data_IF_458526969928
#
_entry.id   IF_458526969928
#
_cell.length_a   1.000
_cell.length_b   1.000
_cell.length_c   1.000
_cell.angle_alpha   90.00
_cell.angle_beta   90.00
_cell.angle_gamma   90.00
#
_symmetry.space_group_name_H-M   'P 1'
#
loop_
_entity.id
_entity.type
_entity.pdbx_description
1 polymer ?
#
# COMPACT_ATOMS: atom_id res chain seq x y z
N UNK A 1 -0.32 11.74 17.40
CA UNK A 1 -0.34 10.88 18.48
C UNK A 1 0.38 9.53 17.89
N UNK A 2 1.74 8.93 18.09
CA UNK A 2 3.09 8.55 17.26
C UNK A 2 2.80 7.05 17.34
N UNK A 3 2.50 6.57 16.86
CA UNK A 3 2.37 5.19 16.76
C UNK A 3 3.56 4.08 16.44
N UNK A 4 4.02 4.29 17.85
CA UNK A 4 5.48 3.22 17.85
C UNK A 4 5.20 1.74 17.50
N UNK A 5 4.20 1.01 17.49
CA UNK A 5 3.70 0.07 16.93
C UNK A 5 4.29 -0.53 15.62
N UNK A 6 4.69 0.29 14.80
CA UNK A 6 4.90 0.14 13.21
C UNK A 6 6.77 -0.57 12.50
N UNK A 7 7.16 -0.80 13.62
CA UNK A 7 8.52 -1.68 13.54
C UNK A 7 8.37 -3.30 13.00
N UNK A 8 7.47 -3.68 13.33
CA UNK A 8 6.83 -4.70 12.63
C UNK A 8 6.10 -4.96 12.12
N UNK A 9 5.19 -4.27 11.11
CA UNK A 9 4.08 -4.74 10.35
C UNK A 9 4.73 -4.91 9.17
N UNK A 10 4.37 -6.08 8.74
CA UNK A 10 5.30 -7.04 7.54
C UNK A 10 4.91 -6.10 5.96
N UNK A 11 6.24 -5.76 5.52
CA UNK A 11 6.59 -4.95 4.64
C UNK A 11 6.85 -6.12 3.55
N UNK A 12 6.51 -5.56 2.62
CA UNK A 12 7.56 -6.92 0.94
C UNK A 12 8.81 -6.81 1.40
N UNK A 13 9.66 -7.86 1.81
CA UNK A 13 10.68 -7.87 1.22
C UNK A 13 11.25 -7.25 0.43
N UNK A 14 12.27 -6.79 0.22
CA UNK A 14 13.72 -6.40 -1.01
C UNK A 14 13.11 -6.98 -1.87
N UNK A 15 12.88 -6.79 -3.20
CA UNK A 15 12.68 -7.82 -4.15
C UNK A 15 11.64 -8.52 -4.56
N UNK A 16 10.24 -8.63 -3.80
CA UNK A 16 9.00 -9.74 -3.82
C UNK A 16 7.77 -8.83 -3.96
N UNK A 17 7.52 -8.64 -4.97
CA UNK A 17 6.56 -8.34 -5.79
C UNK A 17 6.52 -6.93 -6.32
N UNK A 18 7.36 -6.82 -6.82
CA UNK A 18 7.65 -5.42 -7.31
C UNK A 18 7.22 -4.72 -8.38
N UNK A 19 6.07 -5.99 -9.29
CA UNK A 19 5.80 -5.51 -10.44
C UNK A 19 4.00 -5.10 -10.09
N UNK A 20 3.89 -5.63 -8.80
CA UNK A 20 2.31 -5.28 -8.24
C UNK A 20 2.97 -4.36 -7.80
N UNK A 21 3.53 -3.39 -6.91
CA UNK A 21 3.69 -3.01 -6.18
C UNK A 21 3.97 -1.54 -7.44
N UNK A 22 4.97 -1.75 -8.55
CA UNK A 22 4.97 -0.64 -9.18
C UNK A 22 3.33 -0.34 -9.93
N UNK A 23 2.48 -1.37 -10.71
CA UNK A 23 1.48 -1.00 -10.85
C UNK A 23 0.74 -0.21 -10.42
N UNK A 24 0.73 -0.60 -8.86
CA UNK A 24 -0.30 0.07 -7.85
C UNK A 24 0.35 1.60 -7.61
N UNK A 25 1.63 1.79 -7.38
CA UNK A 25 2.10 3.18 -7.68
C UNK A 25 2.22 3.85 -9.12
N UNK A 26 2.03 3.41 -10.01
CA UNK A 26 1.57 4.08 -11.23
C UNK A 26 0.30 4.56 -11.28
N UNK A 27 -0.88 3.41 -10.95
CA UNK A 27 -2.10 3.90 -10.54
C UNK A 27 -2.18 5.19 -9.40
N UNK A 28 -1.69 5.03 -8.71
CA UNK A 28 -1.97 6.23 -7.72
C UNK A 28 -1.21 7.69 -8.44
N UNK A 29 -0.10 7.70 -9.14
CA UNK A 29 0.45 9.04 -9.91
C UNK A 29 -0.72 9.21 -10.99
N UNK A 30 -0.99 8.41 -11.58
CA UNK A 30 -1.86 8.47 -13.30
C UNK A 30 -3.07 7.94 -13.31
N UNK A 31 -3.66 7.52 -12.05
CA UNK A 31 -4.94 7.39 -11.59
C UNK A 31 -6.16 8.78 -12.06
N UNK A 32 -5.92 9.57 -12.00
CA UNK A 32 -6.40 10.79 -12.31
C UNK A 32 -6.03 11.07 -13.90
N UNK A 33 -5.42 10.97 -14.46
CA UNK A 33 -5.15 11.64 -15.95
C UNK A 33 -6.17 10.95 -17.12
N UNK A 34 -7.20 10.70 -16.46
CA UNK A 34 -8.25 10.06 -17.57
C UNK A 34 -9.74 10.64 -16.96
N UNK A 35 -10.45 10.31 -18.17
CA UNK A 35 -12.17 11.11 -18.22
C UNK A 35 -12.76 10.34 -16.20
N UNK A 36 -12.04 9.52 -16.18
CA UNK A 36 -12.43 8.54 -15.04
C UNK A 36 -11.52 8.38 -13.70
N UNK A 37 -11.94 9.55 -12.51
CA UNK A 37 -10.62 9.58 -11.20
C UNK A 37 -10.71 8.11 -10.75
N UNK A 38 -9.77 7.25 -10.79
CA UNK A 38 -9.40 6.10 -10.15
C UNK A 38 -9.63 6.15 -8.68
N UNK A 39 -10.06 6.72 -7.68
CA UNK A 39 -10.25 7.10 -6.44
C UNK A 39 -10.01 6.02 -5.34
N UNK A 40 -10.48 4.41 -6.21
CA UNK A 40 -10.44 3.33 -4.95
C UNK A 40 -10.12 1.95 -5.95
N UNK A 41 -8.95 1.53 -5.29
CA UNK A 41 -8.42 -0.06 -6.15
C UNK A 41 -8.24 -1.14 -4.78
N UNK A 42 -8.92 -1.93 -5.44
CA UNK A 42 -9.35 -3.58 -4.41
C UNK A 42 -8.25 -4.29 -4.89
N UNK A 43 -7.32 -5.00 -3.99
CA UNK A 43 -6.79 -5.48 -4.48
C UNK A 43 -7.15 -7.29 -3.18
N UNK A 44 -7.23 -8.17 -4.02
CA UNK A 44 -7.86 -9.52 -3.84
C UNK A 44 -6.64 -10.65 -4.04
N UNK A 45 -7.04 -11.59 -3.18
CA UNK A 45 -5.99 -12.65 -3.52
C UNK A 45 -5.69 -13.73 -2.27
N UNK A 46 -5.22 -14.77 -2.50
CA UNK A 46 -4.95 -15.97 -1.17
C UNK A 46 -4.49 -15.86 -0.60
N UNK A 47 -4.95 -16.46 0.99
CA UNK A 47 -5.12 -15.74 2.24
C UNK A 47 -3.42 -16.35 2.45
N UNK A 48 -2.42 -15.67 3.27
CA UNK A 48 -1.25 -15.47 3.50
C UNK A 48 -0.44 -14.87 2.01
N UNK A 49 -1.08 -14.35 1.37
CA UNK A 49 -0.25 -13.83 -0.23
C UNK A 49 0.11 -12.43 0.20
N UNK A 50 0.00 -11.99 1.27
CA UNK A 50 0.94 -11.01 1.63
C UNK A 50 0.43 -9.67 1.03
N UNK A 51 -1.01 -9.23 1.52
CA UNK A 51 -1.62 -8.25 0.55
C UNK A 51 -1.20 -7.34 1.68
N UNK A 52 -1.35 -7.57 3.15
CA UNK A 52 -1.12 -6.50 3.84
C UNK A 52 0.14 -6.10 3.95
N UNK A 53 1.32 -6.94 3.43
CA UNK A 53 2.69 -6.45 3.17
C UNK A 53 2.70 -5.79 2.39
N UNK A 54 2.08 -5.86 0.73
CA UNK A 54 1.56 -4.64 -0.42
C UNK A 54 1.65 -3.38 0.17
N UNK A 55 0.28 -3.55 1.19
CA UNK A 55 0.02 -2.04 1.52
C UNK A 55 0.76 -0.98 2.55
N UNK A 56 1.59 -2.21 3.20
CA UNK A 56 2.53 -1.37 4.06
C UNK A 56 2.99 -0.57 3.32
N UNK A 57 4.36 -1.34 2.21
CA UNK A 57 5.21 -0.69 0.68
C UNK A 57 4.69 0.33 0.39
N UNK A 58 3.34 -0.17 -0.02
CA UNK A 58 2.82 1.70 -0.56
C UNK A 58 2.73 2.83 0.24
N UNK A 59 2.34 2.41 1.50
CA UNK A 59 2.56 3.11 2.68
C UNK A 59 3.80 4.22 2.75
N UNK A 60 4.70 3.24 2.71
CA UNK A 60 6.14 3.56 2.87
C UNK A 60 6.70 4.83 1.81
N UNK A 61 6.36 4.10 0.69
CA UNK A 61 6.58 4.50 -0.98
C UNK A 61 5.50 6.23 -0.96
N UNK A 62 4.54 6.01 -0.73
CA UNK A 62 3.61 7.20 -1.02
C UNK A 62 4.32 8.56 0.26
N UNK A 63 4.84 8.15 1.56
CA UNK A 63 5.51 9.02 2.84
C UNK A 63 7.18 9.41 2.23
N UNK A 64 7.94 8.64 1.51
CA UNK A 64 8.88 8.47 1.33
C UNK A 64 8.64 10.06 -0.25
N UNK A 65 7.77 9.73 -0.55
CA UNK A 65 7.56 10.76 -2.06
C UNK A 65 6.89 11.68 -1.27
N UNK A 66 6.21 12.26 0.10
CA UNK A 66 5.73 13.12 0.69
C UNK A 66 4.26 13.45 0.29
N UNK A 67 3.48 12.60 -0.39
CA UNK A 67 3.07 13.04 -1.03
C UNK A 67 1.26 11.57 -0.31
N UNK A 68 1.41 11.05 0.77
CA UNK A 68 0.73 10.59 1.90
C UNK A 68 0.13 11.46 2.34
N UNK A 69 -1.07 11.85 2.45
CA UNK A 69 -1.82 12.40 3.37
C UNK A 69 -2.07 11.62 4.91
N UNK A 70 -2.11 10.40 4.90
CA UNK A 70 -2.33 9.45 6.02
C UNK A 70 -2.99 7.54 5.41
N UNK A 71 -2.24 6.84 6.34
CA UNK A 71 -2.41 5.52 5.66
C UNK A 71 -3.13 5.15 7.12
N UNK A 72 -4.68 4.06 7.07
CA UNK A 72 -4.93 3.43 7.79
C UNK A 72 -4.52 1.84 7.89
N UNK A 73 -4.67 1.22 9.04
CA UNK A 73 -4.31 -0.35 8.48
C UNK A 73 -5.26 -0.96 9.57
N UNK A 74 -6.38 -1.48 9.08
CA UNK A 74 -7.15 -2.32 10.70
C UNK A 74 -7.00 -3.77 10.41
N UNK A 75 -6.68 -4.11 11.87
CA UNK A 75 -6.69 -5.88 12.58
C UNK A 75 -7.61 -6.11 13.18
N UNK A 76 -8.41 -6.87 12.95
CA UNK A 76 -9.22 -7.43 13.47
C UNK A 76 -8.28 -8.95 14.42
N UNK A 77 -8.58 -8.48 15.80
CA UNK A 77 -8.07 -9.49 16.86
C UNK A 77 -8.85 -10.02 16.81
N UNK A 78 -9.37 -11.34 17.00
CA UNK A 78 -9.85 -12.28 17.78
C UNK A 78 -9.42 -13.73 18.64
#
# INVERSE_FOLDING_TARGET
HDSKERCDAPKCCKDTRIAVCQDIASWMRHGDEGDTTQRIMWLSGPAGAGKTAIAGSMAELSEDEGSLAATFFFSSFH
#
